data_IF_546670569260
#
_entry.id   IF_546670569260
#
_cell.length_a   1.000
_cell.length_b   1.000
_cell.length_c   1.000
_cell.angle_alpha   90.00
_cell.angle_beta   90.00
_cell.angle_gamma   90.00
#
_symmetry.space_group_name_H-M   'P 1'
#
loop_
_entity.id
_entity.type
_entity.pdbx_description
1 polymer ?
#
# COMPACT_ATOMS: atom_id res chain seq x y z
N UNK A 1 -14.42 18.54 -5.85
CA UNK A 1 -13.75 17.10 -5.94
C UNK A 1 -14.10 16.10 -4.54
N UNK A 2 -14.25 15.34 -5.24
CA UNK A 2 -14.42 14.53 -4.06
C UNK A 2 -12.91 13.79 -3.55
N UNK A 3 -12.41 14.26 -2.74
CA UNK A 3 -10.85 13.75 -2.24
C UNK A 3 -11.59 12.25 -1.65
N UNK A 4 -10.55 11.55 -2.62
CA UNK A 4 -10.44 10.05 -2.61
C UNK A 4 -9.32 10.21 -1.60
N UNK A 5 -9.52 9.22 -0.67
CA UNK A 5 -8.61 8.74 -0.13
C UNK A 5 -7.76 7.21 -0.32
N UNK A 6 -6.82 7.29 -1.14
CA UNK A 6 -6.27 5.95 -1.03
C UNK A 6 -5.20 5.98 0.59
N UNK A 7 -5.18 4.63 0.37
CA UNK A 7 -4.54 4.12 2.05
C UNK A 7 -3.55 2.78 1.30
N UNK A 8 -1.97 2.64 1.78
CA UNK A 8 -1.08 1.96 1.66
C UNK A 8 -1.95 0.61 2.18
N UNK A 9 -1.90 -0.73 1.53
CA UNK A 9 -2.45 -1.65 2.35
C UNK A 9 -1.03 -2.46 2.77
N UNK A 10 -0.84 -2.80 4.10
CA UNK A 10 0.11 -3.29 4.52
C UNK A 10 0.03 -4.70 4.77
N UNK A 11 -0.40 -5.53 3.08
CA UNK A 11 -0.86 -7.15 2.94
C UNK A 11 0.55 -7.59 2.63
N UNK A 12 1.73 -7.11 2.25
CA UNK A 12 2.99 -7.20 2.03
C UNK A 12 3.75 -7.98 3.29
N UNK A 13 3.01 -7.62 4.35
CA UNK A 13 3.51 -8.41 5.57
C UNK A 13 3.41 -9.54 5.93
N UNK A 14 2.42 -10.40 5.39
CA UNK A 14 2.07 -11.64 4.53
C UNK A 14 2.02 -12.35 3.61
N UNK A 15 2.72 -11.54 2.59
CA UNK A 15 3.19 -12.33 1.28
C UNK A 15 3.92 -13.82 1.78
N UNK A 16 4.01 -14.57 1.05
CA UNK A 16 4.91 -15.74 1.12
C UNK A 16 6.38 -15.78 0.01
N UNK A 17 7.53 -16.06 0.33
CA UNK A 17 8.46 -15.72 -0.16
C UNK A 17 8.64 -14.90 -1.56
N UNK A 18 8.14 -15.63 -2.64
CA UNK A 18 8.04 -15.46 -4.04
C UNK A 18 7.23 -14.20 -4.22
N UNK A 19 6.04 -14.07 -3.77
CA UNK A 19 4.98 -13.28 -3.68
C UNK A 19 6.01 -12.09 -2.93
N UNK A 20 6.58 -11.68 -2.41
CA UNK A 20 6.72 -10.80 -1.12
C UNK A 20 8.07 -10.09 -1.88
N UNK A 21 9.11 -11.39 -2.72
CA UNK A 21 9.77 -11.06 -3.82
C UNK A 21 9.50 -10.30 -4.91
N UNK A 22 8.62 -10.49 -5.82
CA UNK A 22 8.06 -9.50 -6.83
C UNK A 22 7.10 -8.23 -6.27
N UNK A 23 6.77 -8.14 -5.26
CA UNK A 23 6.53 -7.15 -4.23
C UNK A 23 7.28 -5.98 -4.41
N UNK A 24 8.79 -6.40 -3.81
CA UNK A 24 9.55 -5.47 -3.53
C UNK A 24 10.40 -5.13 -4.36
N UNK A 25 10.24 -6.46 -5.42
CA UNK A 25 11.39 -5.43 -6.83
C UNK A 25 10.28 -4.51 -7.68
N UNK A 26 8.64 -4.70 -7.80
CA UNK A 26 7.92 -3.42 -8.17
C UNK A 26 8.13 -2.34 -6.93
N UNK A 27 7.69 -2.34 -5.81
CA UNK A 27 8.29 -1.23 -4.86
C UNK A 27 9.38 -0.61 -5.64
N UNK A 28 11.02 -1.52 -5.44
CA UNK A 28 12.01 -0.76 -5.93
C UNK A 28 12.17 0.04 -7.00
N UNK A 29 11.34 -0.52 -7.75
CA UNK A 29 11.69 -0.50 -9.17
C UNK A 29 10.46 1.12 -9.77
N UNK A 30 9.28 1.48 -9.08
CA UNK A 30 8.97 2.04 -8.95
C UNK A 30 9.25 3.18 -7.96
N UNK A 31 9.97 3.57 -7.14
CA UNK A 31 10.71 4.34 -6.38
C UNK A 31 11.76 4.57 -6.60
N UNK A 32 12.46 3.71 -7.76
CA UNK A 32 13.83 3.95 -8.35
C UNK A 32 13.88 5.48 -9.45
N UNK A 33 12.34 5.24 -9.97
CA UNK A 33 12.35 6.14 -11.04
C UNK A 33 11.74 7.42 -10.75
N UNK A 34 13.03 8.29 -10.61
CA UNK A 34 12.54 9.87 -10.60
C UNK A 34 12.02 10.50 -11.09
N UNK A 35 10.92 10.06 -12.36
CA UNK A 35 10.26 10.66 -13.11
C UNK A 35 8.72 10.64 -12.30
N UNK A 36 8.56 8.90 -11.68
CA UNK A 36 7.51 9.34 -10.29
C UNK A 36 7.74 9.69 -9.39
N UNK A 37 8.70 9.25 -8.33
CA UNK A 37 9.13 9.70 -7.75
C UNK A 37 10.31 10.52 -6.85
N UNK A 38 10.30 11.70 -7.39
CA UNK A 38 11.51 12.85 -7.12
C UNK A 38 11.82 12.32 -5.76
N UNK A 39 13.59 12.73 -5.82
CA UNK A 39 14.09 12.75 -4.61
C UNK A 39 13.82 13.70 -3.52
N UNK A 40 13.42 14.87 -3.57
CA UNK A 40 12.72 15.70 -3.04
C UNK A 40 11.62 14.98 -2.32
N UNK A 41 10.69 14.36 -2.45
CA UNK A 41 9.55 13.38 -1.68
C UNK A 41 9.84 13.08 -0.46
N UNK A 42 11.85 12.25 -0.35
CA UNK A 42 12.27 12.00 0.66
C UNK A 42 13.00 12.96 1.68
N UNK A 43 13.41 14.20 0.90
CA UNK A 43 14.14 14.84 2.23
C UNK A 43 14.96 14.72 3.02
N UNK A 44 14.35 14.45 4.31
CA UNK A 44 15.06 14.02 5.55
C UNK A 44 15.38 12.26 5.89
N UNK A 45 14.57 11.93 5.22
CA UNK A 45 14.48 10.40 4.76
C UNK A 45 15.41 9.76 3.77
N UNK A 46 16.11 10.84 3.45
CA UNK A 46 17.11 9.90 2.21
C UNK A 46 17.41 8.52 2.46
N UNK A 47 18.35 8.58 3.94
CA UNK A 47 18.81 7.38 4.22
C UNK A 47 18.10 5.98 4.41
N UNK A 48 16.55 6.44 4.30
CA UNK A 48 15.72 5.32 4.58
C UNK A 48 15.69 4.90 3.22
N UNK A 49 15.23 5.27 1.85
CA UNK A 49 15.52 4.66 0.60
C UNK A 49 16.58 4.30 0.38
N UNK A 50 17.47 4.28 0.19
CA UNK A 50 19.07 4.44 0.45
C UNK A 50 18.97 2.62 1.22
N UNK A 51 19.05 2.66 2.43
CA UNK A 51 18.79 1.56 3.18
C UNK A 51 18.30 0.85 2.43
N UNK A 52 16.82 0.86 2.36
CA UNK A 52 15.58 -0.04 1.54
C UNK A 52 16.50 -0.43 0.00
N UNK A 53 16.96 0.11 -0.48
CA UNK A 53 17.40 0.13 -2.23
C UNK A 53 18.65 -1.17 -1.93
N UNK A 54 19.70 -0.85 -0.84
CA UNK A 54 20.54 -1.80 -0.45
C UNK A 54 19.69 -3.17 -0.19
N UNK A 55 19.27 -3.25 0.84
CA UNK A 55 18.08 -4.30 1.37
C UNK A 55 17.30 -5.10 0.20
N UNK A 56 16.84 -4.88 -0.52
CA UNK A 56 16.33 -4.85 -1.54
C UNK A 56 17.34 -5.67 -2.43
N UNK A 57 18.22 -5.16 -3.16
CA UNK A 57 19.37 -6.19 -4.31
C UNK A 57 19.71 -7.18 -3.48
N UNK A 58 20.03 -6.73 -1.73
CA UNK A 58 20.89 -8.23 -1.23
C UNK A 58 19.49 -9.36 -1.16
N UNK A 59 18.36 -8.91 -0.83
CA UNK A 59 17.06 -9.68 -1.26
C UNK A 59 17.35 -10.17 -2.46
N UNK A 60 17.55 -9.72 -3.36
CA UNK A 60 16.81 -10.30 -4.53
C UNK A 60 18.00 -11.77 -4.80
N UNK A 61 18.90 -11.10 -4.62
CA UNK A 61 20.23 -12.19 -4.65
C UNK A 61 20.15 -13.28 -4.00
N UNK A 62 19.86 -13.10 -2.46
CA UNK A 62 19.81 -14.33 -1.20
C UNK A 62 18.21 -14.82 -1.76
N UNK A 63 17.24 -14.49 -2.41
CA UNK A 63 16.52 -15.31 -2.67
C UNK A 63 16.65 -16.25 -4.00
N UNK A 64 17.21 -15.70 -5.00
CA UNK A 64 17.44 -16.88 -6.03
C UNK A 64 18.47 -17.99 -5.67
N UNK A 65 19.50 -17.46 -4.87
CA UNK A 65 20.30 -18.46 -3.87
C UNK A 65 19.72 -19.53 -2.51
N UNK A 66 18.61 -18.68 -2.48
CA UNK A 66 17.76 -19.90 -1.28
C UNK A 66 17.31 -20.98 -2.16
N UNK A 67 17.15 -20.41 -3.33
CA UNK A 67 15.84 -21.55 -4.23
C UNK A 67 16.88 -22.82 -4.89
N UNK A 68 17.93 -22.88 -4.42
CA UNK A 68 19.19 -24.51 -4.56
C UNK A 68 18.84 -25.06 -3.26
N UNK A 69 18.07 -24.64 -1.81
CA UNK A 69 17.63 -25.42 -0.80
C UNK A 69 18.99 -25.34 0.53
N UNK A 70 19.57 -24.42 0.27
CA UNK A 70 20.54 -24.17 1.26
C UNK A 70 19.91 -23.39 2.42
N UNK A 71 20.01 -23.91 3.96
CA UNK A 71 19.23 -23.81 4.87
C UNK A 71 19.35 -22.49 5.63
N UNK A 72 20.30 -22.05 5.32
CA UNK A 72 21.64 -20.86 6.16
C UNK A 72 20.79 -19.80 4.76
N UNK A 73 21.14 -20.09 3.64
CA UNK A 73 20.28 -19.09 2.74
C UNK A 73 18.98 -18.65 2.73
N UNK A 74 18.21 -20.01 3.05
CA UNK A 74 16.98 -19.38 3.10
C UNK A 74 16.68 -18.79 4.47
N UNK A 75 17.46 -19.07 5.71
CA UNK A 75 17.27 -18.47 6.88
C UNK A 75 17.79 -16.60 6.90
N UNK A 76 18.69 -16.67 5.96
CA UNK A 76 19.04 -15.60 5.82
C UNK A 76 17.71 -14.63 4.97
N UNK A 77 17.53 -15.34 4.10
CA UNK A 77 16.05 -14.70 3.29
C UNK A 77 15.16 -14.43 3.98
N UNK A 78 14.76 -14.99 5.21
CA UNK A 78 13.80 -14.71 6.20
C UNK A 78 14.13 -13.60 6.75
N UNK A 79 15.44 -13.44 7.58
CA UNK A 79 15.93 -12.28 7.97
C UNK A 79 15.76 -10.94 7.24
N UNK A 80 16.25 -11.07 6.11
CA UNK A 80 16.12 -9.92 4.93
C UNK A 80 14.41 -9.61 5.11
N UNK A 81 13.87 -10.37 4.51
CA UNK A 81 12.24 -10.04 4.59
C UNK A 81 11.62 -9.55 5.61
N UNK A 82 12.05 -9.61 6.94
CA UNK A 82 11.58 -8.96 7.86
C UNK A 82 11.95 -7.73 8.38
N UNK A 83 13.60 -7.39 7.73
CA UNK A 83 13.95 -6.00 7.66
C UNK A 83 13.51 -5.69 6.36
N UNK A 84 12.84 -5.81 5.50
CA UNK A 84 12.45 -5.16 3.97
C UNK A 84 10.98 -4.67 4.52
N UNK A 85 10.23 -5.58 5.54
CA UNK A 85 9.08 -5.39 6.02
C UNK A 85 8.92 -4.02 6.94
N UNK A 86 10.11 -3.86 7.61
CA UNK A 86 10.33 -2.82 8.20
C UNK A 86 10.28 -1.74 7.75
N UNK A 87 11.29 -1.32 6.58
CA UNK A 87 11.63 -0.72 5.71
C UNK A 87 10.41 0.12 4.36
N UNK A 88 9.58 -0.88 4.31
CA UNK A 88 8.05 -1.02 4.06
C UNK A 88 7.38 -0.04 4.32
N UNK A 89 7.62 -0.24 5.92
CA UNK A 89 6.01 0.27 6.73
C UNK A 89 7.00 1.28 6.87
N UNK A 90 7.87 1.91 7.26
CA UNK A 90 7.86 3.34 7.17
C UNK A 90 8.03 4.15 5.73
N UNK A 91 8.19 3.75 5.06
CA UNK A 91 8.08 4.18 3.35
C UNK A 91 6.78 4.28 3.47
N UNK A 92 5.87 3.35 3.21
CA UNK A 92 4.41 3.36 3.02
C UNK A 92 3.73 4.76 4.07
N UNK A 93 4.22 4.73 4.97
CA UNK A 93 3.70 5.80 6.46
C UNK A 93 4.35 7.32 5.45
N UNK A 94 5.35 7.18 5.12
CA UNK A 94 5.91 8.78 4.40
C UNK A 94 5.39 8.53 3.60
N UNK A 95 5.09 8.24 2.46
CA UNK A 95 4.41 8.09 1.08
C UNK A 95 2.74 8.47 1.19
N UNK A 96 2.10 8.17 2.55
CA UNK A 96 0.48 8.46 2.72
C UNK A 96 0.61 10.03 3.50
N UNK A 97 1.93 10.17 4.15
CA UNK A 97 1.87 11.99 4.54
C UNK A 97 1.98 12.56 2.85
N UNK A 98 2.72 12.47 2.09
CA UNK A 98 3.30 12.66 1.17
C UNK A 98 1.56 13.10 0.22
N UNK A 99 0.68 12.23 0.28
CA UNK A 99 0.10 11.75 -0.58
C UNK A 99 -0.90 13.08 -0.03
N UNK A 100 -0.80 14.08 1.21
CA UNK A 100 -2.03 14.43 1.51
C UNK A 100 -1.73 15.89 0.87
N UNK A 101 -0.74 16.01 -0.18
CA UNK A 101 -0.07 16.95 -1.22
C UNK A 101 0.07 16.80 -2.35
N UNK A 102 0.18 15.56 -2.43
CA UNK A 102 0.74 15.03 -3.85
C UNK A 102 -0.33 13.21 -3.87
N UNK A 103 -1.37 12.93 -4.00
CA UNK A 103 -2.01 11.86 -3.97
C UNK A 103 -2.01 11.25 -5.03
N UNK A 104 -1.37 11.59 -6.06
CA UNK A 104 -0.74 10.39 -6.87
C UNK A 104 0.30 9.49 -6.73
N UNK A 105 1.12 10.26 -5.66
CA UNK A 105 2.48 9.36 -5.36
C UNK A 105 2.42 8.06 -5.06
N UNK A 106 1.41 7.56 -4.34
CA UNK A 106 0.65 6.50 -4.20
C UNK A 106 0.44 5.77 -4.94
N UNK A 107 -0.32 6.23 -6.17
CA UNK A 107 -0.56 5.23 -7.84
C UNK A 107 0.47 4.72 -8.56
N UNK A 108 1.52 6.01 -8.11
CA UNK A 108 3.04 4.62 -8.81
C UNK A 108 3.85 4.76 -8.28
N UNK A 109 3.63 4.56 -6.91
CA UNK A 109 4.94 4.21 -5.70
C UNK A 109 4.95 2.49 -5.70
N UNK A 110 3.87 1.43 -6.64
CA UNK A 110 3.88 0.08 -6.80
C UNK A 110 3.61 -0.86 -5.45
N UNK A 111 2.92 0.36 -4.54
CA UNK A 111 2.30 -0.61 -3.15
C UNK A 111 0.70 -0.52 -3.90
N UNK A 112 -0.01 -1.79 -2.91
CA UNK A 112 -0.93 -1.60 -3.14
C UNK A 112 -2.27 -0.99 -2.60
N UNK A 113 -3.01 -0.07 -2.93
CA UNK A 113 -3.70 0.82 -2.26
C UNK A 113 -5.34 0.39 -2.33
N UNK A 114 -5.88 0.68 -1.33
CA UNK A 114 -7.55 0.48 -0.91
C UNK A 114 -7.90 1.66 -0.90
N UNK A 115 -9.04 1.89 -1.96
CA UNK A 115 -9.74 3.20 -2.09
C UNK A 115 -10.59 3.56 -0.66
N UNK A 116 -10.82 4.37 0.16
CA UNK A 116 -11.12 4.73 1.00
C UNK A 116 -12.80 4.88 0.25
N UNK A 117 -13.59 4.15 -0.13
CA UNK A 117 -15.02 5.05 -0.16
C UNK A 117 -15.53 5.09 1.23
N UNK A 118 -15.76 6.29 1.30
CA UNK A 118 -16.72 7.03 2.23
C UNK A 118 -18.05 6.79 1.66
N UNK A 119 -18.08 5.89 2.43
CA UNK A 119 -19.86 5.60 2.39
C UNK A 119 -20.36 6.35 3.72
N UNK A 120 -20.99 7.30 2.87
CA UNK A 120 -21.59 8.13 3.84
C UNK A 120 -23.03 7.32 3.73
N UNK A 121 -23.73 6.50 4.73
CA UNK A 121 -24.67 6.15 4.61
C UNK A 121 -26.11 6.82 4.38
N UNK A 122 -26.09 7.94 3.36
CA UNK A 122 -27.29 8.58 2.88
C UNK A 122 -28.77 7.95 2.42
N UNK A 123 -28.52 6.84 1.79
CA UNK A 123 -29.43 6.22 0.86
C UNK A 123 -29.97 5.30 1.13
N UNK A 124 -29.79 5.06 2.41
CA UNK A 124 -30.67 3.98 3.37
C UNK A 124 -32.05 5.13 3.93
N UNK A 125 -32.01 6.21 4.43
CA UNK A 125 -32.74 7.10 5.23
C UNK A 125 -33.99 7.46 4.38
N UNK A 126 -33.55 7.45 2.76
CA UNK A 126 -34.49 7.88 1.77
C UNK A 126 -35.33 6.72 1.81
N UNK A 127 -35.26 5.57 1.75
CA UNK A 127 -35.87 4.90 1.57
C UNK A 127 -37.10 4.47 2.16
N UNK A 128 -36.92 4.25 3.29
CA UNK A 128 -37.71 4.26 4.84
C UNK A 128 -38.54 5.47 5.13
N UNK A 129 -38.27 6.35 4.30
CA UNK A 129 -39.14 8.14 4.78
C UNK A 129 -39.86 7.67 3.47
N UNK A 130 -39.58 7.42 2.39
CA UNK A 130 -41.06 7.02 0.83
C UNK A 130 -42.30 6.14 1.56
N UNK A 131 -41.49 4.78 2.12
CA UNK A 131 -42.95 4.16 2.69
C UNK A 131 -43.38 4.25 4.18
N UNK A 132 -42.84 5.91 4.67
CA UNK A 132 -43.41 5.56 5.87
C UNK A 132 -44.63 7.00 5.39
N UNK A 133 -44.32 7.69 4.50
CA UNK A 133 -45.52 8.41 4.02
C UNK A 133 -46.30 8.15 3.00
N UNK A 134 -46.63 6.54 2.49
CA UNK A 134 -47.94 6.19 1.82
C UNK A 134 -48.86 5.43 2.77
N UNK A 135 -48.34 5.22 4.00
CA UNK A 135 -49.26 4.42 4.71
C UNK A 135 -50.34 5.29 5.47
N UNK A 136 -50.39 6.43 5.21
CA UNK A 136 -51.38 7.82 5.61
C UNK A 136 -52.39 7.91 4.17
N UNK A 137 -53.08 7.31 3.62
CA UNK A 137 -54.56 7.95 3.13
C UNK A 137 -55.54 6.57 3.36
N UNK A 138 -56.24 7.26 4.30
CA UNK A 138 -58.37 6.91 4.70
C UNK A 138 -59.03 6.59 3.56
N UNK A 139 -59.20 5.38 3.05
CA UNK A 139 -60.41 5.14 2.10
C UNK A 139 -61.50 5.10 2.46
N UNK A 140 -62.11 6.36 2.68
CA UNK A 140 -63.60 6.08 2.91
C UNK A 140 -64.18 5.12 1.34
N UNK A 141 -65.22 4.79 1.90
CA UNK A 141 -66.21 3.83 1.26
C UNK A 141 -67.07 2.79 1.61
#
# INVERSE_FOLDING_TARGET
>A
MANQLYRIMRTFRHLPPTKFHQFVSRVRTALSDKNRVPDSVWGANLALIIAFFAAADKHDYVFHESMHGSRIVIAERELLQAQLILYLDQIASLLEMVAVTNPDILLVSGFDTAKERRTHPRNKAEIEAHNATQAERPQDG
#
